data_IF_952157955864
#
_entry.id   IF_952157955864
#
_cell.length_a   1.000
_cell.length_b   1.000
_cell.length_c   1.000
_cell.angle_alpha   90.00
_cell.angle_beta   90.00
_cell.angle_gamma   90.00
#
_symmetry.space_group_name_H-M   'P 1'
#
loop_
_entity.id
_entity.type
_entity.pdbx_description
1 polymer ?
#
# COMPACT_ATOMS: atom_id res chain seq x y z
N UNK A 1 19.91 -7.43 18.77
CA UNK A 1 19.84 -7.44 17.59
C UNK A 1 18.71 -5.99 17.34
N UNK A 2 19.25 -4.41 17.13
CA UNK A 2 18.02 -3.71 16.27
C UNK A 2 18.17 -4.48 14.68
N UNK A 3 16.73 -4.75 14.86
CA UNK A 3 15.68 -5.04 13.42
C UNK A 3 15.83 -3.83 12.56
N UNK A 4 16.66 -3.97 11.33
CA UNK A 4 17.05 -2.36 10.28
C UNK A 4 15.60 -1.70 10.57
N UNK A 5 15.42 -0.78 11.00
CA UNK A 5 13.92 -0.49 11.32
C UNK A 5 13.51 0.58 9.46
N UNK A 6 12.74 -0.77 8.97
CA UNK A 6 12.31 -0.75 7.99
C UNK A 6 11.69 0.94 7.78
N UNK A 7 13.09 1.65 6.51
CA UNK A 7 12.99 3.04 6.72
C UNK A 7 11.53 3.45 6.17
N UNK A 8 11.21 4.26 7.20
CA UNK A 8 9.86 5.33 6.46
C UNK A 8 9.82 5.81 4.94
N UNK A 9 9.41 5.53 3.99
CA UNK A 9 9.21 6.12 3.16
C UNK A 9 8.28 7.40 2.76
N UNK A 10 8.34 8.63 2.60
CA UNK A 10 8.43 9.35 1.57
C UNK A 10 7.25 9.18 0.17
N UNK A 11 6.25 9.84 0.16
CA UNK A 11 5.19 9.53 -0.81
C UNK A 11 5.98 9.59 -2.27
N UNK A 12 6.79 10.74 -2.20
CA UNK A 12 7.94 10.76 -3.35
C UNK A 12 8.77 10.14 -3.61
N UNK A 13 8.75 9.03 -2.74
CA UNK A 13 10.29 7.88 -2.70
C UNK A 13 9.62 6.30 -3.20
N UNK A 14 7.91 6.31 -3.16
CA UNK A 14 7.35 5.34 -3.78
C UNK A 14 7.51 4.73 -5.19
N UNK A 15 7.84 4.42 -6.22
CA UNK A 15 7.57 4.28 -7.48
C UNK A 15 5.64 3.57 -7.51
N UNK A 16 5.39 4.30 -8.50
CA UNK A 16 3.89 4.71 -9.10
C UNK A 16 2.58 4.81 -7.54
N UNK A 17 3.41 5.69 -6.72
CA UNK A 17 2.79 6.10 -5.31
C UNK A 17 1.11 6.87 -5.38
N UNK A 18 1.03 7.70 -7.07
CA UNK A 18 -0.10 8.53 -6.91
C UNK A 18 -1.32 7.19 -7.88
N UNK A 19 -0.53 6.37 -8.52
CA UNK A 19 -1.13 5.04 -9.27
C UNK A 19 -2.14 4.51 -7.56
N UNK A 20 -1.08 4.04 -6.77
CA UNK A 20 -1.63 3.76 -5.42
C UNK A 20 -2.67 4.25 -5.21
N UNK A 21 -1.91 5.65 -5.10
CA UNK A 21 -3.47 6.56 -4.25
C UNK A 21 -4.50 6.67 -4.75
N UNK A 22 -4.31 7.02 -6.51
CA UNK A 22 -5.71 7.11 -7.13
C UNK A 22 -6.63 5.51 -6.93
N UNK A 23 -5.96 4.63 -7.49
CA UNK A 23 -6.67 3.21 -6.88
C UNK A 23 -7.65 3.12 -5.63
N UNK A 24 -7.10 3.58 -4.56
CA UNK A 24 -7.87 3.61 -2.73
C UNK A 24 -8.61 4.49 -2.92
N UNK A 25 -8.52 5.59 -3.37
CA UNK A 25 -9.49 6.64 -3.35
C UNK A 25 -10.45 6.23 -4.21
N UNK A 26 -10.54 6.15 -5.21
CA UNK A 26 -11.48 5.20 -6.48
C UNK A 26 -12.66 4.41 -5.43
N UNK A 27 -11.22 2.93 -4.76
CA UNK A 27 -12.43 2.54 -3.86
C UNK A 27 -13.07 2.54 -2.54
N UNK A 28 -12.72 4.22 -2.04
CA UNK A 28 -12.91 4.49 -1.14
C UNK A 28 -12.26 5.71 -0.49
N UNK A 29 -13.12 6.77 -1.11
CA UNK A 29 -12.51 8.35 -0.73
C UNK A 29 -12.54 8.97 0.84
N UNK A 30 -12.44 7.78 1.74
CA UNK A 30 -12.61 8.10 3.28
C UNK A 30 -10.92 7.45 3.80
N UNK A 31 -10.53 6.80 3.01
CA UNK A 31 -9.24 5.83 3.42
C UNK A 31 -8.52 6.80 3.07
N UNK A 32 -7.08 6.82 4.34
CA UNK A 32 -6.07 7.66 4.09
C UNK A 32 -4.88 6.62 3.89
N UNK A 33 -3.96 7.06 3.25
CA UNK A 33 -2.64 6.23 3.85
C UNK A 33 -1.77 7.15 4.81
N UNK A 34 -1.81 6.37 6.02
CA UNK A 34 -1.27 6.92 6.87
C UNK A 34 0.39 7.21 7.21
N UNK A 35 1.17 5.90 6.54
CA UNK A 35 2.60 5.79 6.59
C UNK A 35 2.66 4.66 5.50
N UNK A 36 3.93 4.47 5.04
CA UNK A 36 4.58 3.57 4.21
C UNK A 36 6.07 3.37 4.38
N UNK A 37 6.16 1.92 4.52
CA UNK A 37 7.73 1.48 4.80
C UNK A 37 8.28 0.60 3.62
N UNK A 38 9.60 0.94 3.52
CA UNK A 38 9.90 -0.02 2.66
C UNK A 38 10.71 -1.25 3.59
N UNK A 39 10.40 -2.59 3.16
CA UNK A 39 10.91 -3.62 3.87
C UNK A 39 12.11 -3.93 2.83
N UNK A 40 13.09 -3.53 3.09
CA UNK A 40 14.22 -4.05 1.93
C UNK A 40 14.88 -5.53 2.27
N UNK A 41 14.67 -6.38 2.95
CA UNK A 41 15.13 -7.57 3.20
C UNK A 41 14.01 -8.15 1.90
N UNK A 42 12.46 -7.93 1.57
CA UNK A 42 11.84 -9.02 1.16
C UNK A 42 11.35 -8.53 -0.34
N UNK A 43 11.82 -6.61 -0.30
CA UNK A 43 11.52 -5.79 -1.48
C UNK A 43 10.40 -5.51 -1.48
N UNK A 44 9.37 -5.13 -0.46
CA UNK A 44 8.02 -4.74 -0.46
C UNK A 44 7.97 -3.30 0.24
N UNK A 45 6.90 -2.47 -0.09
CA UNK A 45 6.61 -1.28 0.09
C UNK A 45 5.11 -1.62 0.87
N UNK A 46 5.19 -1.42 2.39
CA UNK A 46 4.11 -1.44 3.34
C UNK A 46 3.39 -0.25 3.27
N UNK A 47 2.07 -0.21 2.86
CA UNK A 47 0.83 0.86 3.16
C UNK A 47 0.11 0.75 4.21
N UNK A 48 -0.10 1.64 5.80
CA UNK A 48 -0.67 1.19 6.41
C UNK A 48 -1.59 2.11 5.59
N UNK A 49 -3.20 1.99 5.69
CA UNK A 49 -4.36 2.49 5.32
C UNK A 49 -4.95 2.97 6.78
N UNK A 50 -5.34 4.22 6.85
CA UNK A 50 -6.78 4.31 8.16
C UNK A 50 -7.67 4.83 7.28
N UNK A 51 -9.24 4.27 8.27
CA UNK A 51 -9.99 4.56 7.81
C UNK A 51 -10.98 4.30 8.61
N UNK A 52 -11.26 5.81 9.36
CA UNK A 52 -12.35 5.92 10.73
C UNK A 52 -11.20 5.30 11.87
N UNK A 53 -11.27 4.72 12.63
CA UNK A 53 -10.81 4.36 13.70
C UNK A 53 -10.39 2.59 13.22
N UNK A 54 -10.25 2.50 11.77
CA UNK A 54 -9.65 1.04 11.63
C UNK A 54 -8.39 1.02 10.48
N UNK A 55 -7.66 0.39 11.03
CA UNK A 55 -6.41 0.39 10.30
C UNK A 55 -6.28 -0.60 9.19
N UNK A 56 -5.57 -0.97 8.19
CA UNK A 56 -5.92 -1.99 7.13
C UNK A 56 -3.76 -1.90 6.92
N UNK A 57 -3.19 -2.63 7.12
CA UNK A 57 -1.94 -3.25 5.75
C UNK A 57 -1.84 -3.72 4.51
N UNK A 58 -1.96 -2.88 3.41
CA UNK A 58 -1.33 -3.32 2.00
C UNK A 58 -0.30 -3.39 1.63
N UNK A 59 1.02 -4.82 1.40
CA UNK A 59 1.92 -5.24 1.17
C UNK A 59 2.20 -5.48 -0.57
N UNK A 60 3.01 -4.08 -0.78
CA UNK A 60 3.01 -4.11 -2.15
C UNK A 60 4.63 -4.41 -2.30
N UNK A 61 4.49 -5.68 -3.37
CA UNK A 61 5.78 -5.80 -4.16
C UNK A 61 6.33 -4.57 -4.90
N UNK A 62 7.90 -4.44 -4.90
CA UNK A 62 8.43 -3.31 -5.36
C UNK A 62 8.05 -3.54 -7.05
N UNK A 63 8.55 -5.00 -7.62
CA UNK A 63 8.69 -5.21 -8.68
C UNK A 63 7.25 -4.81 -8.86
N UNK A 64 5.72 -5.00 -8.86
CA UNK A 64 4.85 -4.54 -9.13
C UNK A 64 4.38 -3.12 -9.35
N UNK A 65 4.96 -2.29 -8.33
CA UNK A 65 4.83 -0.64 -8.68
C UNK A 65 6.08 -0.04 -9.71
N UNK A 66 7.23 -0.65 -9.99
CA UNK A 66 8.32 -0.16 -10.59
C UNK A 66 7.74 -0.88 -12.50
N UNK A 67 6.69 -1.72 -12.18
CA UNK A 67 6.06 -2.34 -13.59
C UNK A 67 4.84 -1.34 -14.21
N UNK A 68 4.40 -0.44 -13.21
CA UNK A 68 3.19 0.28 -13.52
C UNK A 68 3.62 0.95 -14.68
N UNK A 69 5.02 1.38 -15.29
CA UNK A 69 5.67 2.50 -15.77
C UNK A 69 5.78 1.86 -16.97
N UNK A 70 5.89 0.42 -17.55
CA UNK A 70 6.12 -0.70 -18.73
C UNK A 70 5.08 -1.48 -19.28
N UNK A 71 4.37 -2.16 -18.61
CA UNK A 71 3.16 -2.83 -18.69
C UNK A 71 1.92 -2.56 -18.24
N UNK A 72 1.71 -1.09 -17.97
CA UNK A 72 0.85 -0.72 -17.99
C UNK A 72 -0.91 -0.57 -17.73
N UNK A 73 -1.23 -1.93 -18.35
CA UNK A 73 -2.88 -2.44 -17.77
C UNK A 73 -2.70 -3.55 -17.59
N UNK A 74 -1.36 -4.57 -17.43
CA UNK A 74 -1.79 -5.61 -16.46
C UNK A 74 -0.84 -5.62 -15.21
N UNK A 75 -0.08 -4.72 -14.66
CA UNK A 75 0.37 -4.91 -13.73
C UNK A 75 -0.26 -3.52 -12.93
N UNK A 76 -0.88 -3.19 -13.81
CA UNK A 76 -2.42 -1.65 -12.46
C UNK A 76 -3.42 -2.79 -12.37
N UNK A 77 -3.95 -3.88 -13.11
CA UNK A 77 -4.69 -5.12 -13.11
C UNK A 77 -4.40 -5.56 -11.67
N UNK A 78 -3.52 -5.95 -11.28
CA UNK A 78 -2.84 -6.73 -10.75
C UNK A 78 -3.01 -6.03 -9.40
N UNK A 79 -1.73 -4.73 -9.65
CA UNK A 79 -2.24 -3.74 -8.45
C UNK A 79 -3.77 -3.21 -7.39
N UNK A 80 -4.53 -2.95 -8.44
CA UNK A 80 -5.97 -2.92 -8.31
C UNK A 80 -6.50 -4.16 -7.56
N UNK A 81 -6.41 -5.28 -7.98
CA UNK A 81 -7.24 -6.40 -7.58
C UNK A 81 -6.39 -7.04 -6.04
N UNK A 82 -5.25 -6.16 -5.88
CA UNK A 82 -4.39 -6.71 -4.39
C UNK A 82 -4.91 -5.81 -3.91
N UNK A 83 -5.04 -4.47 -3.60
CA UNK A 83 -5.56 -3.64 -3.00
C UNK A 83 -7.08 -3.55 -2.79
N UNK A 84 -7.52 -3.84 -3.47
CA UNK A 84 -9.59 -3.75 -3.63
C UNK A 84 -9.66 -5.08 -2.81
N UNK A 85 -9.01 -6.53 -3.16
CA UNK A 85 -8.83 -7.84 -1.95
C UNK A 85 -8.62 -7.76 -0.44
N UNK A 86 -7.68 -6.69 -0.15
CA UNK A 86 -7.47 -6.00 1.11
C UNK A 86 -8.54 -5.24 1.51
N UNK A 87 -8.80 -4.26 0.78
CA UNK A 87 -9.98 -3.08 1.39
C UNK A 87 -11.18 -3.97 1.64
N UNK A 88 -11.58 -4.50 0.38
CA UNK A 88 -13.01 -5.46 0.79
C UNK A 88 -13.28 -6.61 1.79
N UNK A 89 -11.76 -7.08 2.04
CA UNK A 89 -11.93 -7.47 2.87
C UNK A 89 -12.23 -6.71 4.61
N UNK A 90 -13.02 -7.12 5.05
CA UNK A 90 -13.27 -6.79 6.62
C UNK A 90 -12.15 -7.09 7.56
N UNK A 91 -12.15 -8.60 7.65
CA UNK A 91 -10.74 -9.26 8.22
C UNK A 91 -9.33 -8.15 8.47
N UNK A 92 -9.22 -7.82 7.41
CA UNK A 92 -7.84 -7.05 7.10
C UNK A 92 -7.96 -5.81 7.90
N UNK A 93 -9.18 -5.21 8.25
CA UNK A 93 -9.39 -3.91 8.85
C UNK A 93 -9.34 -4.17 10.50
N UNK A 94 -8.17 -3.79 10.84
CA UNK A 94 -8.17 -3.99 12.43
C UNK A 94 -8.71 -3.02 13.19
N UNK A 95 -8.99 -2.89 14.42
CA UNK A 95 -9.18 -1.64 15.50
C UNK A 95 -8.15 -1.00 15.87
N UNK A 96 -7.63 0.70 15.85
CA UNK A 96 -6.39 1.21 16.06
C UNK A 96 -6.95 1.14 17.59
N UNK A 97 -6.53 -0.07 18.16
CA UNK A 97 -6.25 0.30 19.64
C UNK A 97 -5.19 1.33 19.87
N UNK A 98 -5.98 2.54 20.70
CA UNK A 98 -5.18 3.99 21.30
C UNK A 98 -4.42 2.94 22.33
#
# INVERSE_FOLDING_TARGET
MEDPLDPLMSEDKVPAYNVVEEIIREIDHTIIIYRIYYLLGIFVYKFQLIKKDKMCVVEIPRALLESQGNDGTRAEQELSKLIITRIEDEESWYELRT
#
